data_IF_485836885187
#
_entry.id   IF_485836885187
#
_cell.length_a   1.000
_cell.length_b   1.000
_cell.length_c   1.000
_cell.angle_alpha   90.00
_cell.angle_beta   90.00
_cell.angle_gamma   90.00
#
_symmetry.space_group_name_H-M   'P 1'
#
loop_
_entity.id
_entity.type
_entity.pdbx_description
1 polymer ?
#
# COMPACT_ATOMS: atom_id res chain seq x y z
N UNK A 1 40.24 -39.29 5.59
CA UNK A 1 39.89 -37.15 5.49
C UNK A 1 38.78 -37.45 5.65
N UNK A 2 38.28 -36.63 7.00
CA UNK A 2 37.36 -36.22 7.25
C UNK A 2 37.02 -34.22 6.98
N UNK A 3 35.67 -34.49 6.32
CA UNK A 3 35.27 -32.98 5.62
C UNK A 3 33.84 -32.23 6.54
N UNK A 4 33.78 -31.30 6.98
CA UNK A 4 32.81 -30.55 8.06
C UNK A 4 32.39 -29.36 6.99
N UNK A 5 31.18 -29.48 7.20
CA UNK A 5 30.26 -28.24 6.50
C UNK A 5 29.30 -27.90 7.76
N UNK A 6 29.18 -26.05 8.45
CA UNK A 6 28.66 -25.35 9.11
C UNK A 6 27.26 -24.82 8.38
N UNK A 7 26.16 -24.76 8.40
CA UNK A 7 24.99 -23.89 7.86
C UNK A 7 24.94 -23.09 8.98
N UNK A 8 24.46 -21.77 8.47
CA UNK A 8 23.99 -20.72 8.80
C UNK A 8 22.74 -19.82 8.77
N UNK A 9 21.57 -20.10 9.35
CA UNK A 9 21.40 -19.02 8.92
C UNK A 9 20.93 -17.55 9.48
N UNK A 10 20.62 -16.34 8.57
CA UNK A 10 20.88 -15.54 9.18
C UNK A 10 19.08 -14.36 9.24
N UNK A 11 18.78 -13.40 9.68
CA UNK A 11 17.48 -13.06 10.08
C UNK A 11 16.27 -13.81 10.14
N UNK A 12 15.44 -13.57 8.97
CA UNK A 12 14.20 -14.35 8.65
C UNK A 12 14.05 -15.93 8.48
N UNK A 13 15.51 -16.24 7.88
CA UNK A 13 15.52 -17.38 7.24
C UNK A 13 15.26 -18.63 8.06
N UNK A 14 14.46 -19.55 8.23
CA UNK A 14 14.46 -20.82 8.56
C UNK A 14 15.12 -21.83 7.66
N UNK A 15 16.19 -22.75 8.46
CA UNK A 15 16.68 -24.23 7.55
C UNK A 15 16.17 -25.28 7.66
N UNK A 16 16.12 -26.05 7.15
CA UNK A 16 15.64 -27.55 7.02
C UNK A 16 16.35 -28.19 6.16
N UNK A 17 16.81 -29.25 6.40
CA UNK A 17 17.67 -30.63 6.30
C UNK A 17 16.84 -31.75 5.74
N UNK A 18 17.22 -31.68 4.20
CA UNK A 18 16.39 -33.30 3.99
C UNK A 18 16.71 -34.45 4.85
N UNK A 19 15.78 -35.44 4.81
CA UNK A 19 16.32 -36.40 5.80
C UNK A 19 17.27 -37.99 4.92
N UNK A 20 17.21 -37.34 3.81
CA UNK A 20 18.12 -38.11 3.38
C UNK A 20 20.06 -37.65 2.88
N UNK A 21 20.29 -37.40 3.88
CA UNK A 21 21.94 -36.49 3.89
C UNK A 21 22.92 -36.99 3.21
N UNK A 22 22.86 -38.35 2.55
CA UNK A 22 23.30 -38.61 0.98
C UNK A 22 24.84 -39.38 1.81
N UNK A 23 25.08 -40.18 3.08
CA UNK A 23 26.16 -39.77 3.79
C UNK A 23 27.00 -38.67 3.99
N UNK A 24 26.61 -37.52 4.68
CA UNK A 24 26.63 -36.76 5.54
C UNK A 24 25.70 -37.29 6.83
N UNK A 25 26.57 -37.30 8.26
CA UNK A 25 26.44 -37.11 9.50
C UNK A 25 26.28 -35.81 10.06
N UNK A 26 24.88 -35.41 10.81
CA UNK A 26 24.56 -34.30 11.67
C UNK A 26 25.54 -34.42 12.75
N UNK A 27 26.50 -33.64 13.10
CA UNK A 27 27.53 -33.63 14.17
C UNK A 27 26.95 -32.49 14.91
N UNK A 28 27.60 -32.84 16.49
CA UNK A 28 27.29 -31.20 17.33
C UNK A 28 27.87 -30.38 17.00
N UNK A 29 28.75 -28.74 16.96
CA UNK A 29 29.34 -28.42 17.17
C UNK A 29 30.14 -28.32 17.73
N UNK A 30 30.00 -28.79 19.13
CA UNK A 30 31.23 -29.15 19.98
C UNK A 30 32.31 -30.04 19.53
N UNK A 31 32.13 -31.16 18.75
CA UNK A 31 32.84 -32.22 17.87
C UNK A 31 33.71 -32.00 17.11
N UNK A 32 33.51 -30.78 16.13
CA UNK A 32 34.45 -30.03 15.30
C UNK A 32 35.01 -29.16 15.89
N UNK A 33 36.61 -29.74 15.09
CA UNK A 33 37.83 -29.29 15.59
C UNK A 33 38.07 -28.24 15.32
N UNK A 34 38.93 -27.53 16.75
CA UNK A 34 38.82 -26.13 17.15
C UNK A 34 39.37 -25.55 16.14
N UNK A 35 40.75 -25.80 14.86
CA UNK A 35 41.15 -25.41 14.33
C UNK A 35 40.27 -24.35 13.21
N UNK A 36 39.01 -25.55 12.67
CA UNK A 36 38.21 -25.06 11.84
C UNK A 36 37.17 -24.33 12.48
N UNK A 37 36.91 -23.62 13.76
CA UNK A 37 36.01 -23.09 14.64
C UNK A 37 36.60 -21.46 13.87
N UNK A 38 35.93 -21.29 13.74
CA UNK A 38 36.74 -19.41 13.35
C UNK A 38 35.98 -18.60 14.47
N UNK A 39 36.87 -17.85 15.58
CA UNK A 39 37.03 -17.15 16.59
C UNK A 39 36.46 -15.86 16.67
N UNK A 40 36.05 -15.47 15.37
CA UNK A 40 35.59 -14.60 15.23
C UNK A 40 33.97 -14.37 15.08
N UNK A 41 33.20 -15.57 14.78
CA UNK A 41 31.81 -16.06 14.73
C UNK A 41 31.57 -16.80 15.88
N UNK A 42 30.95 -15.79 16.54
CA UNK A 42 29.63 -16.21 17.55
C UNK A 42 28.91 -16.90 18.00
N UNK A 43 28.16 -17.43 16.98
CA UNK A 43 26.80 -17.83 16.90
C UNK A 43 26.89 -18.97 16.54
N UNK A 44 25.75 -19.91 17.22
CA UNK A 44 25.93 -21.37 16.85
C UNK A 44 25.57 -21.76 15.24
N UNK A 45 26.06 -22.78 15.00
CA UNK A 45 25.18 -23.12 13.32
C UNK A 45 23.72 -23.95 13.48
N UNK A 46 23.23 -23.19 12.68
CA UNK A 46 22.21 -23.89 12.67
C UNK A 46 22.10 -25.82 12.26
N UNK A 47 23.43 -26.14 11.48
CA UNK A 47 23.61 -27.23 10.92
C UNK A 47 25.22 -27.46 11.07
N UNK A 48 25.54 -28.46 11.75
CA UNK A 48 26.90 -29.10 11.70
C UNK A 48 27.06 -30.37 11.01
N UNK A 49 27.43 -30.70 10.13
CA UNK A 49 28.07 -31.73 8.94
C UNK A 49 29.09 -32.25 8.91
N UNK A 50 29.62 -33.79 8.87
CA UNK A 50 30.24 -34.24 8.85
C UNK A 50 29.82 -35.39 7.77
N UNK A 51 31.39 -35.74 7.28
CA UNK A 51 31.34 -37.04 6.23
C UNK A 51 32.79 -37.27 5.85
N UNK A 52 32.99 -38.88 5.54
CA UNK A 52 34.41 -39.04 5.77
C UNK A 52 34.67 -40.07 3.94
N UNK A 53 33.51 -39.95 3.67
CA UNK A 53 33.46 -40.20 2.09
C UNK A 53 31.90 -40.09 1.34
N UNK A 54 31.69 -38.76 1.01
CA UNK A 54 30.64 -38.80 0.17
C UNK A 54 30.70 -37.86 -0.89
N UNK A 55 30.15 -38.04 -1.99
CA UNK A 55 29.80 -36.84 -3.24
C UNK A 55 28.22 -36.34 -3.10
N UNK A 56 27.15 -37.08 -2.36
CA UNK A 56 25.82 -36.44 -2.64
C UNK A 56 26.29 -35.13 -2.42
N UNK A 57 24.97 -34.69 -2.87
CA UNK A 57 24.50 -33.34 -2.32
C UNK A 57 23.91 -33.43 -1.45
N UNK A 58 24.02 -32.18 -0.47
CA UNK A 58 23.08 -31.89 0.75
C UNK A 58 22.25 -30.86 -0.01
N UNK A 59 20.76 -31.05 0.52
CA UNK A 59 19.83 -29.79 0.27
C UNK A 59 19.42 -29.59 1.14
N UNK A 60 19.39 -28.26 1.11
CA UNK A 60 18.99 -27.21 2.43
C UNK A 60 17.82 -26.76 1.77
N UNK A 61 16.70 -27.09 2.48
CA UNK A 61 15.50 -26.45 2.56
C UNK A 61 15.58 -24.51 2.95
N UNK A 62 15.31 -23.64 2.26
CA UNK A 62 15.34 -22.41 3.20
C UNK A 62 13.87 -21.92 3.12
N UNK A 63 13.33 -21.81 4.24
CA UNK A 63 12.36 -20.97 4.09
C UNK A 63 12.12 -19.61 5.05
N UNK A 64 11.68 -18.59 4.24
CA UNK A 64 11.82 -16.65 4.50
C UNK A 64 10.21 -16.89 5.22
N UNK A 65 10.76 -16.31 6.99
CA UNK A 65 9.34 -16.07 7.69
C UNK A 65 8.72 -14.53 7.30
N UNK A 66 7.74 -14.73 6.61
CA UNK A 66 7.06 -12.95 6.51
C UNK A 66 7.02 -12.48 8.09
N UNK A 67 7.34 -11.26 8.22
CA UNK A 67 6.04 -10.92 9.27
C UNK A 67 5.26 -10.31 8.97
N UNK A 68 4.38 -10.36 10.08
CA UNK A 68 2.91 -9.76 9.70
C UNK A 68 2.70 -8.81 8.51
N UNK A 69 2.42 -8.50 7.91
CA UNK A 69 2.33 -7.85 6.77
C UNK A 69 1.22 -6.38 7.73
N UNK A 70 2.26 -5.36 8.25
CA UNK A 70 1.96 -4.12 8.54
C UNK A 70 1.77 -3.21 7.03
N UNK A 71 0.38 -3.38 7.12
CA UNK A 71 -0.05 -2.50 5.81
C UNK A 71 0.64 -1.22 5.19
N UNK A 72 1.87 -1.57 4.15
CA UNK A 72 2.80 -0.43 3.69
C UNK A 72 1.77 0.93 3.47
N UNK A 73 0.81 1.05 3.62
CA UNK A 73 0.14 2.38 2.69
C UNK A 73 -1.39 1.78 3.65
N UNK A 74 -1.88 3.03 3.98
CA UNK A 74 -3.86 3.11 4.40
C UNK A 74 -4.23 4.66 4.21
N UNK A 75 -5.27 4.98 3.80
CA UNK A 75 -6.02 6.42 4.23
C UNK A 75 -6.56 6.37 5.09
N UNK A 76 -5.57 7.28 6.06
CA UNK A 76 -6.31 7.35 7.40
C UNK A 76 -7.52 8.62 7.69
N UNK A 77 -7.64 9.32 6.73
CA UNK A 77 -8.70 10.10 6.87
C UNK A 77 -8.79 10.74 4.54
N UNK A 78 -9.87 11.15 4.43
CA UNK A 78 -10.03 11.83 3.52
C UNK A 78 -11.12 12.29 3.61
N UNK A 79 -11.14 14.06 3.06
CA UNK A 79 -12.02 14.81 2.45
C UNK A 79 -12.53 14.76 0.70
N UNK A 80 -13.42 14.56 0.34
CA UNK A 80 -14.16 14.89 -1.36
C UNK A 80 -14.77 16.00 -0.79
N UNK A 81 -14.49 16.89 -1.91
CA UNK A 81 -16.05 17.96 -2.14
C UNK A 81 -15.50 18.03 -3.86
N UNK A 82 -17.11 17.85 -3.92
CA UNK A 82 -17.72 18.46 -5.14
C UNK A 82 -18.50 19.23 -5.48
N UNK A 83 -18.22 20.26 -6.71
CA UNK A 83 -19.29 21.03 -7.14
C UNK A 83 -20.03 20.43 -8.33
N UNK A 84 -21.15 20.72 -8.14
CA UNK A 84 -21.67 20.16 -9.21
C UNK A 84 -22.42 21.82 -10.21
N UNK A 85 -22.54 20.97 -11.58
CA UNK A 85 -23.11 21.75 -12.35
C UNK A 85 -24.79 21.67 -12.20
N UNK A 86 -25.44 22.77 -12.86
CA UNK A 86 -27.11 22.92 -13.46
C UNK A 86 -26.99 21.38 -14.13
N UNK A 87 -26.15 21.51 -15.39
CA UNK A 87 -25.96 19.90 -16.36
C UNK A 87 -25.94 18.56 -15.36
N UNK A 88 -25.53 18.34 -14.24
CA UNK A 88 -24.79 17.53 -13.54
C UNK A 88 -23.69 16.78 -13.66
N UNK A 89 -22.52 17.72 -14.81
CA UNK A 89 -21.13 17.57 -14.61
C UNK A 89 -20.75 17.89 -13.04
N UNK A 90 -19.57 16.62 -12.73
CA UNK A 90 -18.94 16.98 -11.17
C UNK A 90 -17.49 17.65 -11.32
N UNK A 91 -17.53 18.23 -10.55
CA UNK A 91 -15.69 18.57 -10.09
C UNK A 91 -15.35 18.32 -8.88
N UNK A 92 -14.52 17.08 -8.46
CA UNK A 92 -14.48 16.68 -7.20
C UNK A 92 -13.07 16.71 -6.92
N UNK A 93 -12.23 17.59 -6.10
CA UNK A 93 -11.28 17.82 -5.16
C UNK A 93 -11.31 16.64 -3.70
N UNK A 94 -10.53 15.86 -4.09
CA UNK A 94 -9.96 14.63 -3.10
C UNK A 94 -8.47 15.24 -1.94
N UNK A 95 -9.09 15.90 -0.54
CA UNK A 95 -7.92 16.13 0.42
C UNK A 95 -7.43 14.60 0.77
N UNK A 96 -6.64 13.62 1.03
CA UNK A 96 -6.35 12.33 1.06
C UNK A 96 -4.82 12.68 2.41
N UNK A 97 -5.06 12.16 3.57
CA UNK A 97 -4.03 11.95 4.44
C UNK A 97 -3.26 10.37 4.66
N UNK A 98 -2.52 10.08 4.26
CA UNK A 98 -1.84 8.73 3.82
C UNK A 98 -1.22 8.31 4.89
N UNK A 99 -1.04 7.17 5.25
CA UNK A 99 0.01 6.46 6.25
C UNK A 99 0.73 5.93 5.57
N UNK A 100 2.28 5.92 5.30
CA UNK A 100 3.10 5.61 4.32
C UNK A 100 4.47 5.40 5.33
N UNK A 101 4.47 3.92 5.40
CA UNK A 101 6.12 3.28 6.04
C UNK A 101 7.18 3.43 5.03
N UNK A 102 6.59 3.52 3.75
CA UNK A 102 8.67 3.41 2.83
C UNK A 102 7.51 4.09 1.73
N UNK A 103 8.43 4.18 0.43
CA UNK A 103 8.20 4.80 -0.88
C UNK A 103 7.10 3.77 -1.03
N UNK A 104 5.78 3.98 -1.95
CA UNK A 104 5.41 2.72 -2.29
C UNK A 104 4.34 3.15 -3.82
N UNK A 105 3.17 2.93 -4.37
CA UNK A 105 2.86 3.10 -5.05
C UNK A 105 1.41 3.37 -4.79
N UNK A 106 0.36 4.40 -5.33
CA UNK A 106 -0.64 4.85 -5.29
C UNK A 106 -1.47 4.31 -6.43
N UNK A 107 -2.30 3.42 -6.59
CA UNK A 107 -3.51 3.63 -7.60
C UNK A 107 -4.89 3.86 -7.42
N UNK A 108 -5.26 5.42 -8.07
CA UNK A 108 -6.63 5.67 -8.10
C UNK A 108 -7.35 4.99 -9.17
N UNK A 109 -8.92 4.35 -9.09
CA UNK A 109 -9.60 4.65 -10.31
C UNK A 109 -10.32 5.47 -10.18
N UNK A 110 -10.35 6.44 -11.36
CA UNK A 110 -11.81 7.08 -11.13
C UNK A 110 -12.87 6.32 -11.51
N UNK A 111 -13.97 7.05 -11.37
CA UNK A 111 -15.75 6.79 -12.04
C UNK A 111 -16.06 6.86 -13.45
N UNK A 112 -16.60 5.97 -14.02
CA UNK A 112 -16.80 5.93 -15.58
C UNK A 112 -17.02 7.10 -15.67
N UNK A 113 -16.56 7.63 -17.46
CA UNK A 113 -16.32 8.94 -17.73
C UNK A 113 -15.57 10.18 -16.86
N UNK A 114 -14.58 9.49 -15.83
CA UNK A 114 -13.90 10.22 -15.18
C UNK A 114 -12.47 10.69 -15.69
N UNK A 115 -12.53 11.97 -15.75
CA UNK A 115 -10.94 12.65 -15.86
C UNK A 115 -10.35 13.17 -14.85
N UNK A 116 -8.80 12.62 -15.11
CA UNK A 116 -7.95 13.37 -13.95
C UNK A 116 -7.65 15.10 -14.43
N UNK A 117 -7.01 15.82 -13.52
CA UNK A 117 -6.78 17.09 -13.98
C UNK A 117 -5.34 17.15 -13.52
N UNK A 118 -5.11 16.98 -12.10
CA UNK A 118 -4.20 16.78 -11.43
C UNK A 118 -3.70 15.97 -10.42
N UNK A 119 -2.64 15.43 -9.92
CA UNK A 119 -2.18 14.78 -8.33
C UNK A 119 -1.24 15.88 -7.74
N UNK A 120 -1.20 15.80 -6.86
CA UNK A 120 -0.09 16.59 -6.16
C UNK A 120 0.14 15.36 -4.86
N UNK A 121 1.73 15.32 -3.96
CA UNK A 121 1.82 14.56 -3.16
C UNK A 121 2.87 15.33 -2.10
N UNK A 122 2.44 15.77 -0.77
CA UNK A 122 2.99 17.00 0.10
C UNK A 122 3.15 18.11 -0.19
N UNK A 123 2.20 18.49 -1.31
CA UNK A 123 2.24 19.81 -2.14
C UNK A 123 2.88 19.71 -3.61
N UNK A 124 4.12 18.76 -3.77
CA UNK A 124 4.51 18.95 -5.06
C UNK A 124 3.83 18.05 -6.21
N UNK A 125 3.41 18.06 -7.31
CA UNK A 125 2.93 17.84 -8.43
C UNK A 125 3.48 16.74 -8.69
N UNK A 126 2.98 15.34 -8.78
CA UNK A 126 3.42 14.42 -9.43
C UNK A 126 3.50 13.42 -10.73
N UNK A 127 4.64 13.08 -11.56
CA UNK A 127 3.69 11.90 -12.52
C UNK A 127 3.16 10.96 -12.48
N UNK A 128 2.53 10.75 -13.37
CA UNK A 128 0.81 9.45 -13.15
C UNK A 128 1.17 9.08 -14.15
N UNK A 129 1.13 7.81 -14.37
CA UNK A 129 0.82 6.88 -15.32
C UNK A 129 -0.55 6.02 -15.30
N UNK A 130 -0.95 6.12 -16.59
CA UNK A 130 -2.54 5.30 -17.00
C UNK A 130 -2.23 3.74 -16.93
N UNK A 131 -2.80 3.15 -16.59
CA UNK A 131 -2.56 1.42 -15.69
C UNK A 131 -3.37 1.25 -16.98
N UNK A 132 -2.61 1.01 -18.36
CA UNK A 132 -3.50 0.46 -19.50
C UNK A 132 -4.44 1.50 -20.27
N UNK A 133 -4.20 1.00 -21.50
CA UNK A 133 -5.05 1.91 -23.00
C UNK A 133 -6.48 2.15 -22.21
N UNK A 134 -7.21 1.12 -21.84
CA UNK A 134 -8.81 1.13 -21.76
C UNK A 134 -9.25 1.69 -19.94
N UNK A 135 -8.28 1.39 -19.06
CA UNK A 135 -8.68 1.65 -17.57
C UNK A 135 -8.95 3.05 -17.97
N UNK A 136 -9.32 3.30 -16.54
CA UNK A 136 -9.72 4.68 -15.79
C UNK A 136 -8.50 4.93 -14.75
N UNK A 137 -7.91 3.77 -14.57
CA UNK A 137 -6.96 4.03 -13.23
C UNK A 137 -5.45 4.68 -13.49
N UNK A 138 -5.44 5.64 -12.41
CA UNK A 138 -4.15 6.18 -12.52
C UNK A 138 -2.75 5.76 -11.46
N UNK A 139 -1.84 5.35 -11.65
CA UNK A 139 -0.80 5.41 -10.42
C UNK A 139 0.18 6.18 -10.65
N UNK A 140 0.47 6.28 -9.34
CA UNK A 140 1.64 7.74 -8.75
C UNK A 140 2.56 6.80 -7.87
N UNK A 141 3.52 7.72 -7.36
CA UNK A 141 4.64 7.60 -5.88
C UNK A 141 4.11 8.54 -5.09
N UNK A 142 3.99 7.47 -3.92
CA UNK A 142 4.32 8.22 -2.71
C UNK A 142 5.40 8.14 -1.54
N UNK A 143 5.95 8.98 -1.05
CA UNK A 143 6.77 9.16 -0.24
C UNK A 143 6.27 9.64 1.23
N UNK A 144 6.60 8.99 2.28
CA UNK A 144 6.59 9.48 3.60
C UNK A 144 7.41 10.86 3.56
N UNK A 145 6.62 11.90 4.47
CA UNK A 145 6.88 13.54 4.95
C UNK A 145 8.07 13.17 5.42
N UNK A 146 8.63 14.27 5.45
CA UNK A 146 10.66 14.53 6.30
C UNK A 146 9.84 13.76 7.60
N UNK A 147 9.08 14.51 8.37
CA UNK A 147 8.95 13.99 9.88
C UNK A 147 8.00 13.40 10.29
N UNK A 148 7.12 12.59 9.32
CA UNK A 148 6.43 11.70 9.73
C UNK A 148 5.81 10.96 8.93
N UNK A 149 5.39 9.25 9.13
CA UNK A 149 5.29 8.48 8.38
C UNK A 149 3.86 8.72 7.66
N UNK A 150 3.46 10.00 6.80
CA UNK A 150 2.41 10.48 7.02
C UNK A 150 2.55 11.11 5.16
N UNK A 151 1.75 11.12 4.38
CA UNK A 151 1.58 11.51 3.20
C UNK A 151 0.50 12.20 2.84
N UNK A 152 0.41 14.26 2.32
CA UNK A 152 -0.63 15.00 2.41
C UNK A 152 -0.90 14.10 0.42
N UNK A 153 -1.90 13.51 -0.09
CA UNK A 153 -2.19 13.52 -1.53
C UNK A 153 -3.80 14.12 -1.56
N UNK A 154 -3.50 14.82 -2.96
CA UNK A 154 -4.06 15.89 -3.24
C UNK A 154 -4.38 15.39 -4.64
N UNK A 155 -5.55 14.88 -5.27
CA UNK A 155 -5.71 15.57 -6.52
C UNK A 155 -7.82 15.97 -7.08
N UNK A 156 -7.72 16.29 -7.99
CA UNK A 156 -9.01 16.82 -8.91
C UNK A 156 -9.05 16.39 -9.78
N UNK A 157 -10.39 15.86 -10.60
CA UNK A 157 -11.10 15.00 -11.38
C UNK A 157 -12.42 15.66 -11.66
N UNK A 158 -12.76 15.18 -12.63
CA UNK A 158 -14.42 15.76 -13.11
C UNK A 158 -15.01 14.02 -13.59
N UNK A 159 -16.35 14.09 -13.38
CA UNK A 159 -17.14 13.17 -14.02
C UNK A 159 -17.81 14.13 -14.53
N UNK A 160 -18.25 13.55 -16.19
CA UNK A 160 -19.51 13.73 -16.86
C UNK A 160 -20.68 13.35 -16.41
N UNK A 161 -21.92 14.51 -16.10
CA UNK A 161 -22.81 13.52 -15.30
C UNK A 161 -23.91 13.69 -16.49
N UNK A 162 -24.83 13.28 -16.07
CA UNK A 162 -26.29 13.08 -16.46
C UNK A 162 -27.00 14.08 -15.09
N UNK A 163 -28.47 14.22 -15.73
CA UNK A 163 -29.26 15.63 -14.92
C UNK A 163 -29.78 15.14 -13.39
N UNK A 164 -29.34 16.65 -12.94
CA UNK A 164 -28.74 16.49 -11.21
C UNK A 164 -30.26 15.61 -10.89
N UNK A 165 -31.55 15.57 -11.13
CA UNK A 165 -32.45 15.11 -10.54
C UNK A 165 -32.37 13.47 -10.25
N UNK A 166 -31.41 12.86 -11.12
CA UNK A 166 -31.06 11.38 -11.10
C UNK A 166 -29.64 11.29 -10.62
N UNK A 167 -28.65 12.42 -9.51
CA UNK A 167 -27.43 12.30 -9.73
C UNK A 167 -26.91 11.21 -8.82
N UNK A 168 -25.83 10.24 -8.96
CA UNK A 168 -25.23 9.37 -8.69
C UNK A 168 -24.02 9.44 -8.16
N UNK A 169 -23.65 9.99 -7.03
CA UNK A 169 -21.94 10.14 -6.75
C UNK A 169 -21.33 8.93 -6.82
N UNK A 170 -20.02 8.66 -7.38
CA UNK A 170 -19.19 7.60 -7.38
C UNK A 170 -17.96 7.88 -6.70
N UNK A 171 -17.62 7.76 -5.78
CA UNK A 171 -16.43 8.18 -5.47
C UNK A 171 -14.91 7.50 -6.16
N UNK A 172 -13.64 8.27 -6.14
CA UNK A 172 -12.64 6.80 -7.14
C UNK A 172 -12.59 5.82 -5.68
N UNK A 173 -11.96 4.56 -6.34
CA UNK A 173 -11.22 3.80 -6.28
C UNK A 173 -9.97 3.81 -5.48
N UNK A 174 -9.53 3.27 -4.53
CA UNK A 174 -8.06 3.01 -4.34
C UNK A 174 -7.39 1.96 -4.00
N UNK A 175 -6.43 1.92 -4.65
CA UNK A 175 -5.90 -0.26 -3.89
C UNK A 175 -5.46 -0.13 -2.70
N UNK A 176 -6.17 1.22 -1.87
CA UNK A 176 -5.59 0.82 -0.22
C UNK A 176 -6.97 0.85 0.65
N UNK A 177 -6.47 0.63 1.88
CA UNK A 177 -7.86 0.62 3.19
C UNK A 177 -7.66 2.17 3.01
N UNK A 178 -9.19 2.24 3.23
CA UNK A 178 -9.70 3.59 3.77
C UNK A 178 -10.70 4.10 5.01
N UNK A 179 -10.35 4.83 5.95
CA UNK A 179 -10.53 5.06 6.99
C UNK A 179 -11.10 6.41 7.15
N UNK A 180 -12.09 7.42 7.99
CA UNK A 180 -12.77 8.07 7.98
C UNK A 180 -12.40 9.22 7.15
N UNK A 181 -13.80 8.42 6.04
CA UNK A 181 -14.33 9.41 4.64
C UNK A 181 -15.58 10.18 4.99
N UNK A 182 -14.97 11.48 4.28
CA UNK A 182 -16.16 12.54 4.58
C UNK A 182 -16.47 12.94 2.78
N UNK A 183 -17.86 13.55 2.70
CA UNK A 183 -18.00 14.07 1.29
C UNK A 183 -18.39 15.37 1.35
N UNK A 184 -18.42 16.62 1.05
CA UNK A 184 -19.29 17.63 0.63
C UNK A 184 -19.41 17.26 -0.31
N UNK A 185 -21.11 17.60 -0.38
CA UNK A 185 -21.60 18.37 -1.84
C UNK A 185 -21.91 19.51 -2.43
N UNK A 186 -21.76 20.67 -2.95
CA UNK A 186 -21.85 21.83 -3.55
C UNK A 186 -23.24 21.53 -4.72
N UNK A 187 -24.25 21.73 -4.50
CA UNK A 187 -25.30 22.06 -5.16
C UNK A 187 -25.22 23.60 -6.20
N UNK A 188 -25.60 23.73 -6.94
CA UNK A 188 -26.00 24.64 -7.61
C UNK A 188 -27.70 25.40 -6.73
N UNK A 189 -27.36 26.96 -7.55
CA UNK A 189 -28.74 27.31 -6.86
C UNK A 189 -29.61 26.84 -7.36
N UNK A 190 -31.16 26.54 -6.65
CA UNK A 190 -32.05 26.58 -6.74
C UNK A 190 -32.04 24.92 -6.82
N UNK A 191 -31.03 24.35 -6.66
CA UNK A 191 -30.83 22.49 -6.08
C UNK A 191 -31.48 22.54 -4.65
N UNK A 192 -31.94 21.65 -3.87
CA UNK A 192 -31.75 20.74 -2.51
C UNK A 192 -31.99 19.42 -2.50
N UNK A 193 -31.33 18.12 -1.98
CA UNK A 193 -31.19 17.67 -1.26
C UNK A 193 -32.34 16.95 -0.61
N UNK A 194 -33.09 16.07 -1.16
CA UNK A 194 -34.28 15.45 -0.92
C UNK A 194 -34.18 14.50 -0.19
N UNK A 195 -33.25 13.35 -0.90
CA UNK A 195 -32.63 11.94 -0.54
C UNK A 195 -31.46 11.73 -0.46
N UNK A 196 -30.79 10.68 0.02
CA UNK A 196 -29.83 10.36 0.41
C UNK A 196 -29.40 8.59 0.67
N UNK A 197 -28.78 7.68 0.14
CA UNK A 197 -28.33 6.36 0.33
C UNK A 197 -27.09 5.65 0.10
N UNK A 198 -26.66 5.05 0.06
CA UNK A 198 -25.18 4.46 0.03
C UNK A 198 -24.39 4.02 0.97
N UNK A 199 -23.11 4.16 1.04
CA UNK A 199 -21.87 3.82 1.77
C UNK A 199 -21.63 4.87 2.86
N UNK A 200 -21.94 6.33 2.50
CA UNK A 200 -22.14 7.38 3.64
C UNK A 200 -23.48 7.47 4.38
N UNK A 201 -23.16 8.22 5.76
CA UNK A 201 -24.20 8.56 6.25
C UNK A 201 -24.14 10.14 5.85
N UNK A 202 -25.47 11.05 5.87
CA UNK A 202 -25.63 12.50 6.27
C UNK A 202 -25.33 12.91 7.39
N UNK A 203 -24.45 13.96 7.06
CA UNK A 203 -24.38 13.95 8.81
C UNK A 203 -24.75 15.56 8.83
N UNK A 204 -24.90 16.38 7.97
CA UNK A 204 -25.77 17.79 7.59
C UNK A 204 -25.91 18.14 6.44
N UNK A 205 -26.84 19.27 6.64
CA UNK A 205 -27.38 19.89 5.43
C UNK A 205 -27.24 21.68 5.83
N UNK A 206 -26.80 22.01 4.84
CA UNK A 206 -26.91 24.07 4.72
C UNK A 206 -27.44 24.50 3.68
N UNK A 207 -28.67 25.24 3.93
CA UNK A 207 -29.10 26.38 2.32
C UNK A 207 -28.36 27.56 2.29
N UNK A 208 -27.28 27.59 1.17
CA UNK A 208 -26.39 29.01 1.85
C UNK A 208 -27.42 29.89 0.76
N UNK A 209 -28.18 30.65 0.42
CA UNK A 209 -29.10 31.44 -0.24
C UNK A 209 -28.22 32.75 -0.60
N UNK A 210 -26.71 32.94 0.22
CA UNK A 210 -26.46 34.00 -0.69
C UNK A 210 -24.51 33.54 0.01
N UNK A 211 -23.13 33.81 -1.14
CA UNK A 211 -22.00 33.34 -0.62
C UNK A 211 -21.42 35.17 -0.01
N UNK A 212 -21.49 34.97 1.37
CA UNK A 212 -20.77 35.95 1.84
C UNK A 212 -19.27 35.73 1.73
N UNK A 213 -18.67 36.52 0.54
CA UNK A 213 -17.16 36.78 0.63
C UNK A 213 -16.13 36.45 1.51
N UNK A 214 -16.29 36.94 2.99
CA UNK A 214 -15.41 37.57 4.16
C UNK A 214 -15.66 36.67 5.17
N UNK A 215 -15.38 35.28 4.60
CA UNK A 215 -14.89 34.57 6.08
C UNK A 215 -13.61 33.87 5.51
#
# INVERSE_FOLDING_TARGET
IAYYLAIRAGGRLELELDDMLGGWQRVDWGTVPAVLRDSAIRSTPTFALRTEASADPVVVRVKRHALAEALKLRVAKAELTTVLSPTGDQLTAVDATIEVIQRSSLSVTLPNKGDLFSIFVNGESVNSIRLGASSNTWQFNILPGIDDAQAQVRFVYSVSGDQLSSLKLTSPELNVPLENIRWNVIAPEGFELIDSDGSLELVGQTNQGTYDRDS
#
